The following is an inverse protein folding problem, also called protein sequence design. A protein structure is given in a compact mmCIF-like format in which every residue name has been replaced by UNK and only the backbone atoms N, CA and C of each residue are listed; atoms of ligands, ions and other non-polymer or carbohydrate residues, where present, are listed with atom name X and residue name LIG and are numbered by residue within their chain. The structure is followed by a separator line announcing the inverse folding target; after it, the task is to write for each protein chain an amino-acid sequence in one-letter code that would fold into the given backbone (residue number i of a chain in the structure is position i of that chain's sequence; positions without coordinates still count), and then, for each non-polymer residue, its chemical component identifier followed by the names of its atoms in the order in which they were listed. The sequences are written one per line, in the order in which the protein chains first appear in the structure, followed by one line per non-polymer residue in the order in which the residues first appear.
data_IF_625976069006
#
_entry.id   IF_625976069006
#
_cell.length_a   1.000
_cell.length_b   1.000
_cell.length_c   1.000
_cell.angle_alpha   90.00
_cell.angle_beta   90.00
_cell.angle_gamma   90.00
#
_symmetry.space_group_name_H-M   'P 1'
#
loop_
_entity.id
_entity.type
_entity.pdbx_description
1 polymer ?
#
# COMPACT_ATOMS: atom_id res chain seq x y z
N UNK A 1 -28.24 26.01 20.46
CA UNK A 1 -27.12 24.93 20.43
C UNK A 1 -28.21 23.54 20.38
N UNK A 2 -28.91 23.46 19.68
CA UNK A 2 -29.74 22.46 19.17
C UNK A 2 -30.11 21.40 18.02
N UNK A 3 -28.85 21.95 17.18
CA UNK A 3 -28.91 21.66 15.81
C UNK A 3 -27.89 20.70 14.83
N UNK A 4 -26.75 20.38 16.28
CA UNK A 4 -25.84 19.54 15.56
C UNK A 4 -26.61 18.12 15.89
N UNK A 5 -27.51 17.50 16.95
CA UNK A 5 -27.78 16.12 17.54
C UNK A 5 -28.35 15.24 16.90
N UNK A 6 -28.92 15.60 15.52
CA UNK A 6 -30.79 15.18 14.22
C UNK A 6 -29.85 14.96 13.61
N UNK A 7 -28.46 14.56 12.96
CA UNK A 7 -28.25 13.70 11.86
C UNK A 7 -27.42 12.59 12.34
N UNK A 8 -27.50 12.17 13.04
CA UNK A 8 -27.80 10.56 13.75
C UNK A 8 -28.64 9.17 13.93
N UNK A 9 -29.95 10.40 13.76
CA UNK A 9 -31.21 9.30 14.12
C UNK A 9 -32.24 9.11 13.20
N UNK A 10 -31.98 8.85 11.84
CA UNK A 10 -32.78 8.53 11.03
C UNK A 10 -32.43 7.13 10.22
N UNK A 11 -32.14 6.51 11.07
CA UNK A 11 -32.20 4.70 10.09
C UNK A 11 -32.92 4.25 11.27
N UNK A 12 -33.96 4.49 11.69
CA UNK A 12 -34.83 3.01 12.12
C UNK A 12 -36.07 2.80 11.00
N UNK A 13 -35.73 1.89 10.16
CA UNK A 13 -36.61 1.11 9.13
C UNK A 13 -36.82 0.00 9.95
N UNK A 14 -38.27 0.29 10.58
CA UNK A 14 -38.81 -0.78 11.11
C UNK A 14 -39.35 -2.09 10.26
N UNK A 15 -38.08 -3.15 9.59
CA UNK A 15 -39.13 -4.12 9.53
C UNK A 15 -38.95 -5.32 10.34
N UNK A 16 -40.06 -6.19 10.46
CA UNK A 16 -40.83 -7.18 11.44
C UNK A 16 -39.73 -7.93 12.30
N UNK A 17 -39.51 -7.87 13.66
CA UNK A 17 -39.85 -9.26 14.17
C UNK A 17 -38.51 -9.53 15.03
N UNK A 18 -37.20 -9.11 14.28
CA UNK A 18 -35.45 -9.56 14.92
C UNK A 18 -34.71 -7.85 15.04
N UNK A 19 -34.78 -8.17 16.33
CA UNK A 19 -33.99 -6.56 16.93
C UNK A 19 -32.56 -7.45 16.47
N UNK A 20 -31.83 -7.03 15.79
CA UNK A 20 -30.11 -7.84 15.51
C UNK A 20 -29.69 -6.48 16.08
N UNK A 21 -29.04 -6.66 17.55
CA UNK A 21 -28.61 -5.26 18.20
C UNK A 21 -27.51 -5.21 16.88
N UNK A 22 -27.50 -4.17 16.54
CA UNK A 22 -26.48 -3.96 15.38
C UNK A 22 -25.05 -3.09 16.46
N UNK A 23 -25.32 -2.68 17.22
CA UNK A 23 -23.76 -2.06 18.33
C UNK A 23 -22.81 -3.67 18.77
N UNK A 24 -23.33 -5.01 18.87
CA UNK A 24 -22.45 -5.94 19.69
C UNK A 24 -21.70 -5.87 17.82
N UNK A 25 -22.46 -6.17 16.63
CA UNK A 25 -22.13 -6.71 15.47
C UNK A 25 -20.97 -5.87 15.15
N UNK A 26 -21.15 -4.53 15.23
CA UNK A 26 -20.01 -3.62 15.14
C UNK A 26 -18.89 -3.50 15.67
N UNK A 27 -19.03 -3.63 17.09
CA UNK A 27 -17.61 -3.99 17.98
C UNK A 27 -17.38 -5.63 17.42
N UNK A 28 -18.06 -6.32 17.64
CA UNK A 28 -17.63 -7.63 17.14
C UNK A 28 -16.58 -7.47 15.83
N UNK A 29 -17.16 -7.36 15.31
CA UNK A 29 -16.53 -6.94 13.55
C UNK A 29 -15.01 -6.29 13.79
N UNK A 30 -14.68 -4.69 14.22
CA UNK A 30 -13.27 -4.56 14.59
C UNK A 30 -12.72 -5.45 15.26
N UNK A 31 -13.34 -6.14 16.46
CA UNK A 31 -12.34 -7.02 17.48
C UNK A 31 -12.01 -8.00 16.28
N UNK A 32 -13.29 -8.24 15.80
CA UNK A 32 -12.09 -9.29 14.55
C UNK A 32 -11.06 -9.57 13.91
N UNK A 33 -11.47 -8.10 13.46
CA UNK A 33 -10.24 -7.60 12.41
C UNK A 33 -9.28 -7.39 13.38
N UNK A 34 -8.88 -6.80 14.46
CA UNK A 34 -8.02 -6.70 14.89
C UNK A 34 -7.39 -8.09 15.30
N UNK A 35 -8.33 -9.17 15.78
CA UNK A 35 -7.31 -10.40 16.46
C UNK A 35 -7.26 -11.43 15.11
N UNK A 36 -7.61 -11.31 13.62
CA UNK A 36 -6.99 -11.72 12.55
C UNK A 36 -8.66 -12.73 12.88
N UNK A 37 -9.52 -13.12 13.14
CA UNK A 37 -10.50 -13.67 13.30
C UNK A 37 -11.83 -13.76 11.96
N UNK A 38 -10.67 -14.40 11.09
CA UNK A 38 -11.72 -14.45 9.32
C UNK A 38 -13.17 -15.27 9.74
N UNK A 39 -13.32 -15.76 10.52
CA UNK A 39 -14.58 -16.48 10.84
C UNK A 39 -15.51 -15.81 11.27
N UNK A 40 -15.44 -14.99 12.35
CA UNK A 40 -15.99 -13.79 13.11
C UNK A 40 -16.32 -12.75 11.85
N UNK A 41 -15.14 -12.16 11.33
CA UNK A 41 -15.69 -11.34 10.04
C UNK A 41 -16.55 -12.10 9.07
N UNK A 42 -16.27 -13.28 8.24
CA UNK A 42 -17.08 -14.07 6.91
C UNK A 42 -18.81 -14.25 7.74
N UNK A 43 -19.20 -14.69 8.51
CA UNK A 43 -20.52 -14.77 9.33
C UNK A 43 -20.97 -13.29 9.47
N UNK A 44 -20.25 -12.13 10.17
CA UNK A 44 -20.87 -11.02 9.82
C UNK A 44 -21.51 -10.53 8.19
N UNK A 45 -20.08 -10.78 7.67
CA UNK A 45 -20.61 -10.19 6.20
C UNK A 45 -21.83 -11.12 5.56
N UNK A 46 -21.70 -12.58 5.72
CA UNK A 46 -22.49 -13.08 5.17
C UNK A 46 -23.94 -12.70 6.02
N UNK A 47 -24.34 -11.91 6.93
CA UNK A 47 -25.45 -11.48 7.76
C UNK A 47 -25.53 -10.22 6.61
N UNK A 48 -24.89 -9.51 6.20
CA UNK A 48 -25.33 -8.52 5.51
C UNK A 48 -24.41 -7.20 6.15
N UNK A 49 -23.53 -7.29 6.80
CA UNK A 49 -22.80 -6.53 7.77
C UNK A 49 -21.75 -5.56 6.10
N UNK A 50 -21.70 -4.38 6.51
CA UNK A 50 -21.11 -3.48 5.43
C UNK A 50 -19.54 -3.95 5.57
N UNK A 51 -18.85 -4.41 4.80
CA UNK A 51 -17.06 -4.50 4.49
C UNK A 51 -16.33 -2.92 4.97
N UNK A 52 -17.46 -2.14 4.37
CA UNK A 52 -16.72 -0.85 3.96
C UNK A 52 -16.86 0.07 5.09
N UNK A 53 -17.29 -0.35 6.47
CA UNK A 53 -17.84 0.02 7.65
C UNK A 53 -16.16 0.67 8.07
N UNK A 54 -16.22 1.75 8.50
CA UNK A 54 -14.96 2.95 9.54
C UNK A 54 -15.42 2.20 10.73
N UNK A 55 -14.31 2.59 11.60
CA UNK A 55 -14.06 2.44 12.98
C UNK A 55 -14.34 3.62 13.49
N UNK A 56 -14.05 3.75 14.89
CA UNK A 56 -14.66 4.93 15.17
C UNK A 56 -13.54 6.12 15.09
N UNK A 57 -12.85 5.68 14.46
CA UNK A 57 -11.57 6.57 13.99
C UNK A 57 -11.24 7.08 13.11
N UNK A 58 -12.39 6.23 11.86
CA UNK A 58 -12.76 6.51 10.56
C UNK A 58 -12.14 5.79 9.87
N UNK A 59 -11.50 5.08 10.09
CA UNK A 59 -10.65 3.81 9.43
C UNK A 59 -11.18 2.65 8.65
N UNK A 60 -10.77 2.29 7.81
CA UNK A 60 -11.53 1.60 6.35
C UNK A 60 -10.90 -0.11 7.33
N UNK A 61 -11.79 -0.85 7.42
CA UNK A 61 -11.31 -2.35 8.24
C UNK A 61 -10.26 -2.72 7.41
N UNK A 62 -10.07 -2.57 6.13
CA UNK A 62 -9.23 -3.08 5.28
C UNK A 62 -7.91 -2.77 5.44
N UNK A 63 -7.86 -1.30 5.48
CA UNK A 63 -6.43 -0.89 6.31
C UNK A 63 -6.02 -1.35 7.04
N UNK A 64 -6.86 -1.15 8.45
CA UNK A 64 -6.79 -1.86 9.74
C UNK A 64 -6.56 -3.41 9.48
N UNK A 65 -6.35 -4.23 8.67
CA UNK A 65 -6.63 -5.46 8.67
C UNK A 65 -5.05 -5.49 7.76
N UNK A 66 -4.79 -4.85 7.12
CA UNK A 66 -3.58 -4.43 6.54
C UNK A 66 -2.10 -4.06 7.43
N UNK A 67 -2.33 -3.15 7.88
CA UNK A 67 -1.69 -2.49 9.02
C UNK A 67 -1.19 -3.62 10.15
N UNK A 68 -1.93 -3.95 10.46
CA UNK A 68 -1.95 -5.47 11.81
C UNK A 68 -1.47 -6.36 11.17
N UNK A 69 -1.28 -6.80 9.55
CA UNK A 69 -1.04 -7.83 8.90
C UNK A 69 -2.10 -9.01 9.36
N UNK A 70 -3.09 -9.05 9.46
CA UNK A 70 -4.29 -9.84 9.79
C UNK A 70 -4.77 -10.41 8.44
N UNK A 71 -3.42 -11.43 7.87
CA UNK A 71 -3.79 -12.18 6.51
C UNK A 71 -4.83 -12.86 5.90
N UNK A 72 -5.46 -13.52 7.07
CA UNK A 72 -7.18 -13.86 7.36
C UNK A 72 -8.01 -13.13 7.07
N UNK A 73 -8.42 -12.34 7.48
CA UNK A 73 -9.35 -11.11 7.71
C UNK A 73 -9.46 -10.49 6.45
N UNK A 74 -7.92 -10.28 5.73
CA UNK A 74 -7.42 -9.32 4.92
C UNK A 74 -8.10 -10.44 3.49
N UNK A 75 -8.17 -11.83 3.24
CA UNK A 75 -8.32 -12.61 2.68
C UNK A 75 -9.93 -12.70 2.35
N UNK A 76 -10.77 -12.61 3.53
CA UNK A 76 -12.14 -12.43 3.83
C UNK A 76 -13.13 -11.33 3.17
N UNK A 77 -11.96 -9.93 3.73
CA UNK A 77 -12.86 -8.75 3.19
C UNK A 77 -12.42 -8.75 1.80
N UNK A 78 -11.66 -8.85 1.35
CA UNK A 78 -11.07 -9.00 -0.14
C UNK A 78 -11.85 -9.96 -0.86
N UNK A 79 -12.91 -11.37 -0.45
CA UNK A 79 -13.61 -12.52 -0.91
C UNK A 79 -14.76 -11.42 -0.96
N UNK A 80 -15.35 -10.35 -0.15
CA UNK A 80 -16.50 -9.13 -0.37
C UNK A 80 -16.98 -8.43 -1.38
N UNK A 81 -17.96 -9.21 -2.21
CA UNK A 81 -18.07 -8.21 -3.65
C UNK A 81 -18.38 -7.05 -3.67
N UNK A 82 -18.77 -6.54 -2.45
CA UNK A 82 -18.40 -4.60 -2.59
C UNK A 82 -17.40 -3.88 -1.95
N UNK A 83 -16.32 -4.56 -1.56
CA UNK A 83 -15.07 -4.12 -0.98
C UNK A 83 -14.53 -3.27 -1.56
N UNK A 84 -14.28 -1.96 -1.51
CA UNK A 84 -13.28 -1.03 -1.59
C UNK A 84 -12.17 -0.80 -1.53
N UNK A 85 -11.08 -1.15 -2.78
CA UNK A 85 -10.00 -1.48 -2.44
C UNK A 85 -9.41 -0.05 -1.86
N UNK A 86 -9.09 0.63 -3.10
CA UNK A 86 -9.00 1.62 -2.85
C UNK A 86 -9.34 3.05 -1.86
N UNK A 87 -9.24 2.51 -0.92
CA UNK A 87 -9.17 3.68 0.78
C UNK A 87 -8.02 3.85 1.09
N UNK A 88 -7.88 4.92 1.90
CA UNK A 88 -6.60 5.80 2.33
C UNK A 88 -6.79 5.77 4.19
N UNK A 89 -6.00 5.49 4.64
CA UNK A 89 -5.17 5.88 5.97
C UNK A 89 -5.68 7.32 6.24
N UNK A 90 -5.51 7.89 7.30
CA UNK A 90 -4.83 9.69 7.58
C UNK A 90 -3.56 9.75 7.29
N UNK A 91 -2.53 8.94 7.09
CA UNK A 91 -1.01 9.09 6.36
C UNK A 91 -1.56 9.52 4.89
N UNK A 92 -2.58 8.91 4.33
CA UNK A 92 -3.24 9.04 2.58
C UNK A 92 -2.46 7.49 2.04
N UNK A 93 -2.35 6.42 3.04
CA UNK A 93 -1.73 4.82 2.63
C UNK A 93 -2.64 4.71 2.34
N UNK A 94 -2.74 3.29 0.97
CA UNK A 94 -3.75 2.56 0.79
C UNK A 94 -3.27 1.29 1.06
N UNK A 95 -3.88 0.03 1.03
CA UNK A 95 -4.20 -0.81 1.17
C UNK A 95 -3.02 -1.76 0.48
N UNK A 96 -2.82 -1.11 -0.50
CA UNK A 96 -1.44 -1.87 -1.58
C UNK A 96 -0.31 -1.29 -1.42
N UNK A 97 -0.43 0.40 -0.96
CA UNK A 97 0.76 0.71 -0.48
C UNK A 97 1.34 0.05 1.21
N UNK A 98 0.34 -0.42 1.60
CA UNK A 98 0.83 -0.96 3.17
C UNK A 98 0.94 -2.82 2.79
N UNK A 99 0.63 -3.04 2.01
CA UNK A 99 0.62 -4.69 1.33
C UNK A 99 1.97 -4.70 0.50
N UNK A 100 2.62 -3.68 0.02
CA UNK A 100 3.84 -3.22 -0.51
C UNK A 100 5.14 -3.01 0.61
N UNK A 101 4.94 -2.72 1.62
CA UNK A 101 5.65 -2.61 2.76
C UNK A 101 6.21 -3.61 3.37
N UNK A 102 4.91 -4.03 3.54
CA UNK A 102 4.78 -5.59 4.44
C UNK A 102 5.08 -6.65 3.90
N UNK A 103 5.66 -6.50 2.40
CA UNK A 103 5.92 -8.00 1.38
C UNK A 103 4.62 -9.22 1.54
N UNK A 104 3.41 -8.52 1.69
CA UNK A 104 2.17 -9.76 1.72
C UNK A 104 1.55 -9.81 -0.12
N UNK A 105 2.49 -10.23 -1.02
CA UNK A 105 2.61 -10.87 -2.40
C UNK A 105 1.53 -10.67 -2.54
N UNK A 106 0.80 -11.86 -1.81
CA UNK A 106 -0.84 -12.75 -2.68
C UNK A 106 -1.90 -11.30 -1.97
N UNK A 107 -1.58 -10.73 -1.08
CA UNK A 107 -2.47 -9.52 -0.89
C UNK A 107 -2.47 -8.30 -1.81
N UNK A 108 -1.61 -7.65 -2.50
CA UNK A 108 -1.25 -7.17 -3.18
C UNK A 108 -1.75 -7.41 -4.50
N UNK A 109 -1.06 -8.66 -4.72
CA UNK A 109 -2.21 -9.16 -6.39
C UNK A 109 -3.44 -9.39 -6.39
N UNK A 110 -3.93 -9.59 -5.20
CA UNK A 110 -5.59 -9.39 -4.97
C UNK A 110 -5.56 -7.85 -4.91
N UNK A 111 -5.16 -7.57 -4.60
CA UNK A 111 -5.30 -5.69 -4.89
C UNK A 111 -5.55 -5.48 -6.02
N UNK A 112 -4.71 -5.62 -6.64
CA UNK A 112 -4.25 -5.01 -8.18
C UNK A 112 -5.55 -5.56 -9.31
N UNK A 113 -5.67 -6.76 -9.03
CA UNK A 113 -6.52 -7.56 -9.31
C UNK A 113 -8.39 -6.99 -9.39
N UNK A 114 -8.79 -6.15 -8.15
CA UNK A 114 -9.58 -5.87 -7.69
C UNK A 114 -9.62 -4.20 -8.31
N UNK A 115 -8.58 -3.97 -9.09
CA UNK A 115 -8.43 -2.41 -9.40
C UNK A 115 -7.85 -1.08 -8.73
N UNK A 116 -7.31 -1.50 -7.73
CA UNK A 116 -6.33 -0.86 -6.53
C UNK A 116 -5.06 -0.12 -7.40
N UNK A 117 -5.68 1.41 -7.14
CA UNK A 117 -4.41 2.05 -7.70
C UNK A 117 -2.83 1.71 -7.57
N UNK A 118 -2.10 1.84 -8.66
CA UNK A 118 -0.57 1.57 -8.39
C UNK A 118 0.04 2.48 -8.99
N UNK A 119 -0.53 3.65 -9.26
CA UNK A 119 0.06 4.91 -9.62
C UNK A 119 -0.47 6.28 -8.61
N UNK A 120 -0.90 6.11 -7.72
CA UNK A 120 -0.94 7.55 -6.71
C UNK A 120 -0.09 8.00 -7.04
N UNK A 121 -0.72 9.68 -7.08
CA UNK A 121 0.71 10.40 -7.30
C UNK A 121 1.21 10.70 -5.88
N UNK A 122 2.54 11.56 -5.42
CA UNK A 122 3.11 11.33 -4.81
C UNK A 122 3.64 10.03 -4.29
N UNK A 123 3.65 9.29 -2.74
CA UNK A 123 3.98 8.33 -2.44
C UNK A 123 3.62 7.11 -3.37
N UNK A 124 4.21 6.51 -4.07
CA UNK A 124 3.21 5.25 -4.73
C UNK A 124 3.62 3.82 -3.62
N UNK A 125 2.79 2.58 -4.42
CA UNK A 125 3.25 1.68 -4.10
C UNK A 125 4.49 0.95 -4.47
N UNK A 126 5.52 1.47 -5.42
CA UNK A 126 6.37 0.94 -5.64
C UNK A 126 7.33 1.94 -4.84
N UNK A 127 7.33 3.21 -3.98
CA UNK A 127 7.84 3.35 -3.88
C UNK A 127 8.41 2.64 -1.60
N UNK A 128 7.37 2.29 -1.78
CA UNK A 128 6.78 1.21 -0.56
C UNK A 128 7.42 -0.42 -1.07
N UNK A 129 7.33 -0.61 -1.74
CA UNK A 129 7.89 -1.94 -2.20
C UNK A 129 9.06 -1.87 -2.08
N UNK A 130 10.19 -0.70 -2.98
CA UNK A 130 11.26 -0.46 -3.01
C UNK A 130 11.96 -0.34 -1.78
N UNK A 131 11.38 0.36 -0.41
CA UNK A 131 12.02 0.31 0.77
C UNK A 131 12.45 -1.02 1.39
N UNK A 132 11.77 -2.04 1.15
CA UNK A 132 11.68 -3.33 1.56
C UNK A 132 12.15 -4.15 0.84
N UNK A 133 12.68 -3.52 -0.70
CA UNK A 133 12.87 -4.97 -1.73
C UNK A 133 12.25 -5.79 -1.89
N UNK A 134 11.20 -6.18 -1.79
CA UNK A 134 10.09 -6.93 -2.50
C UNK A 134 9.79 -7.10 -3.42
N UNK A 135 10.79 -8.30 -4.45
CA UNK A 135 11.40 -7.96 -5.53
C UNK A 135 10.04 -8.21 -6.24
N UNK A 136 9.08 -9.38 -5.64
CA UNK A 136 8.15 -10.39 -6.37
C UNK A 136 6.89 -8.48 -6.41
N UNK A 137 6.81 -7.98 -5.38
CA UNK A 137 5.65 -6.88 -5.47
C UNK A 137 6.22 -5.65 -6.62
N UNK A 138 7.89 -5.68 -6.53
CA UNK A 138 7.77 -4.43 -7.53
C UNK A 138 8.04 -5.37 -8.44
N UNK A 139 7.83 -6.57 -9.06
CA UNK A 139 7.71 -6.92 -10.26
C UNK A 139 6.50 -6.99 -10.47
N UNK A 140 5.31 -7.24 -9.84
CA UNK A 140 4.08 -7.13 -9.86
C UNK A 140 3.70 -5.89 -10.06
N UNK A 141 3.80 -5.02 -9.28
CA UNK A 141 3.37 -3.47 -9.32
C UNK A 141 4.26 -2.91 -10.99
N UNK A 142 5.05 -3.03 -11.49
CA UNK A 142 5.86 -2.76 -13.12
C UNK A 142 4.96 -3.30 -14.00
N UNK A 143 4.66 -4.67 -14.36
CA UNK A 143 4.25 -5.26 -14.90
C UNK A 143 2.31 -5.14 -14.83
N UNK A 144 2.20 -4.16 -13.95
CA UNK A 144 0.64 -3.49 -13.93
C UNK A 144 1.01 -1.99 -14.17
N UNK A 145 1.88 -1.47 -14.83
CA UNK A 145 2.29 -0.32 -15.61
C UNK A 145 2.29 1.00 -14.32
N UNK A 146 3.05 0.11 -12.85
CA UNK A 146 4.02 1.06 -12.46
C UNK A 146 4.95 2.41 -13.08
N UNK A 147 4.62 3.36 -12.26
CA UNK A 147 5.42 4.48 -13.25
C UNK A 147 6.80 4.18 -12.05
N UNK A 148 7.97 3.65 -13.28
CA UNK A 148 9.16 3.25 -12.49
C UNK A 148 9.64 4.68 -11.60
N UNK A 149 9.81 5.66 -12.48
CA UNK A 149 10.62 7.00 -12.01
C UNK A 149 9.49 7.93 -11.21
N UNK A 150 8.51 7.38 -10.67
CA UNK A 150 7.15 8.23 -9.64
C UNK A 150 7.56 8.54 -9.02
N UNK A 151 7.28 9.95 -8.53
CA UNK A 151 7.84 11.56 -7.68
C UNK A 151 7.22 11.47 -6.80
N UNK A 152 7.65 11.40 -5.29
CA UNK A 152 7.65 11.34 -4.10
C UNK A 152 7.20 13.06 -3.69
N UNK A 153 5.93 14.01 -2.80
CA UNK A 153 6.13 15.27 -3.18
C UNK A 153 7.69 15.40 -2.47
N UNK A 154 8.50 15.23 -2.46
CA UNK A 154 9.73 15.82 -2.23
C UNK A 154 10.48 15.22 -3.70
N UNK A 155 10.62 14.94 -4.15
CA UNK A 155 10.98 14.70 -5.91
C UNK A 155 11.70 12.80 -5.33
N UNK A 156 11.55 12.27 -4.46
CA UNK A 156 12.50 11.08 -3.86
C UNK A 156 11.85 9.87 -5.21
N UNK A 157 12.26 9.06 -5.66
CA UNK A 157 12.34 7.97 -6.83
C UNK A 157 12.17 6.75 -6.09
N UNK A 158 11.26 6.02 -6.57
CA UNK A 158 11.83 3.94 -5.81
C UNK A 158 13.02 3.97 -5.51
N UNK A 159 13.97 4.13 -6.84
CA UNK A 159 15.13 4.02 -6.99
C UNK A 159 16.21 4.42 -5.74
N UNK A 160 15.87 5.80 -5.24
CA UNK A 160 16.08 6.24 -4.07
C UNK A 160 16.30 5.86 -3.25
N UNK A 161 14.79 5.28 -2.65
CA UNK A 161 14.15 4.65 -1.83
C UNK A 161 15.03 3.22 -1.68
N UNK A 162 14.73 2.77 -2.87
CA UNK A 162 15.73 0.85 -2.88
C UNK A 162 17.06 1.16 -2.52
N UNK A 163 17.82 2.13 -3.05
CA UNK A 163 19.37 2.87 -2.51
C UNK A 163 19.53 3.23 -1.28
N UNK A 164 18.74 3.67 -0.79
CA UNK A 164 18.71 4.01 0.89
C UNK A 164 18.07 3.21 1.95
N UNK A 165 17.28 2.57 1.55
CA UNK A 165 16.71 1.18 2.38
C UNK A 165 16.74 0.14 2.04
N UNK A 166 16.68 -0.05 0.56
CA UNK A 166 16.05 -1.32 0.45
C UNK A 166 17.23 -2.66 -0.08
N UNK A 167 17.70 -3.21 -0.61
CA UNK A 167 18.00 -4.03 -1.27
C UNK A 167 19.26 -4.22 -2.53
N UNK A 168 20.78 -4.30 -2.69
CA UNK A 168 21.23 -4.21 -3.65
C UNK A 168 20.12 -4.91 -5.22
N UNK A 169 19.77 -5.63 -5.16
CA UNK A 169 18.67 -6.52 -5.79
C UNK A 169 17.43 -5.77 -6.08
N UNK A 170 16.62 -4.82 -5.29
CA UNK A 170 16.07 -4.16 -5.89
C UNK A 170 16.57 -2.64 -6.51
N UNK A 171 17.65 -2.97 -5.94
CA UNK A 171 18.47 -1.44 -7.26
C UNK A 171 18.50 -2.01 -8.49
N UNK A 172 19.31 -3.26 -8.35
CA UNK A 172 19.22 -3.75 -9.77
C UNK A 172 18.22 -3.61 -10.78
N UNK A 173 17.07 -4.64 -10.03
CA UNK A 173 15.81 -4.48 -10.68
C UNK A 173 15.37 -3.21 -11.34
N UNK A 174 14.77 -2.18 -10.54
CA UNK A 174 14.84 -0.89 -11.14
C UNK A 174 15.44 -0.73 -12.55
N UNK A 175 17.27 -0.73 -11.99
CA UNK A 175 17.63 -0.06 -13.03
C UNK A 175 17.87 -1.04 -14.36
N UNK A 176 17.21 -2.27 -14.51
CA UNK A 176 17.42 -3.03 -15.26
C UNK A 176 16.12 -2.97 -16.07
N UNK A 177 15.03 -2.55 -14.95
CA UNK A 177 13.59 -2.08 -15.46
C UNK A 177 13.47 -0.28 -16.34
N UNK A 178 14.43 -0.23 -16.14
CA UNK A 178 14.69 1.45 -17.07
C UNK A 178 14.68 2.51 -16.11
N UNK A 179 14.37 2.19 -14.65
CA UNK A 179 15.01 3.56 -13.81
C UNK A 179 15.81 4.39 -14.04
N UNK A 180 15.78 6.01 -14.19
CA UNK A 180 16.56 7.14 -14.32
C UNK A 180 17.65 7.36 -13.13
N UNK A 181 18.86 6.71 -13.38
CA UNK A 181 20.19 6.65 -11.73
C UNK A 181 20.42 8.26 -11.81
N UNK A 182 19.70 9.02 -12.34
CA UNK A 182 20.58 10.41 -12.95
C UNK A 182 19.39 11.64 -12.50
N UNK A 183 18.31 11.33 -11.68
CA UNK A 183 17.23 11.74 -11.94
C UNK A 183 17.34 12.86 -9.83
N UNK A 184 17.16 13.75 -9.46
CA UNK A 184 17.17 14.16 -8.55
C UNK A 184 16.14 14.61 -7.78
N UNK A 185 16.30 14.60 -6.06
CA UNK A 185 14.87 14.99 -5.76
C UNK A 185 15.22 16.44 -5.36
N UNK A 186 14.32 17.26 -4.72
CA UNK A 186 14.55 18.84 -4.31
C UNK A 186 15.26 18.82 -3.74
N UNK A 187 16.49 18.40 -3.04
CA UNK A 187 17.74 18.41 -1.99
C UNK A 187 18.46 18.15 -3.20
N UNK A 188 18.68 17.97 -4.46
CA UNK A 188 19.74 17.83 -5.63
C UNK A 188 20.32 16.29 -5.60
N UNK A 189 19.70 15.44 -4.58
CA UNK A 189 20.31 14.17 -4.38
C UNK A 189 19.60 13.02 -5.48
N UNK A 190 20.56 12.13 -6.21
CA UNK A 190 20.29 10.68 -6.71
C UNK A 190 20.43 10.03 -5.75
N UNK A 191 19.97 8.66 -6.44
CA UNK A 191 19.79 7.82 -6.09
C UNK A 191 21.82 7.32 -5.82
N UNK A 192 22.65 7.94 -6.23
CA UNK A 192 23.36 7.00 -5.68
C UNK A 192 23.67 7.91 -4.10
N UNK A 193 24.10 8.84 -4.23
CA UNK A 193 23.81 10.28 -3.02
C UNK A 193 23.12 9.13 -1.81
N UNK A 194 21.92 8.97 -1.91
CA UNK A 194 20.97 8.08 -1.25
C UNK A 194 21.75 6.56 -1.15
N UNK A 195 22.25 5.78 -1.52
CA UNK A 195 23.10 5.09 -0.98
C UNK A 195 24.27 5.94 -0.20
N UNK A 196 25.02 6.33 -0.80
CA UNK A 196 26.27 6.72 0.23
C UNK A 196 26.16 7.53 1.71
N UNK A 197 24.79 8.00 1.89
CA UNK A 197 24.24 8.76 2.71
C UNK A 197 24.08 7.50 4.19
N UNK A 198 23.65 6.25 3.42
CA UNK A 198 23.44 5.10 4.02
C UNK A 198 24.57 4.02 4.45
N UNK A 199 25.57 4.60 3.64
CA UNK A 199 26.88 3.60 3.72
C UNK A 199 26.30 2.29 2.78
N UNK A 200 25.52 2.47 2.37
CA UNK A 200 25.21 0.95 1.13
C UNK A 200 25.53 0.95 -0.04
N UNK A 201 26.93 0.32 0.11
CA UNK A 201 28.69 -0.04 -1.08
C UNK A 201 27.93 -0.51 -1.84
N UNK A 202 27.31 -1.85 -1.63
CA UNK A 202 26.95 -2.55 -2.61
C UNK A 202 26.12 -1.89 -3.95
N UNK A 203 24.64 -0.95 -3.33
CA UNK A 203 24.07 -0.24 -3.81
C UNK A 203 24.67 0.80 -5.11
N UNK A 204 25.58 1.37 -4.31
CA UNK A 204 26.36 2.77 -4.87
C UNK A 204 27.01 2.09 -6.10
N UNK A 205 28.14 0.74 -5.80
CA UNK A 205 28.59 0.20 -6.73
C UNK A 205 27.46 -0.58 -8.04
N UNK A 206 26.80 -1.16 -7.92
CA UNK A 206 25.72 -1.44 -9.07
C UNK A 206 24.77 0.29 -9.77
N UNK A 207 24.70 1.20 -8.59
CA UNK A 207 24.61 2.28 -9.66
C UNK A 207 25.20 2.96 -10.18
N UNK A 208 26.47 2.70 -9.92
CA UNK A 208 27.88 3.47 -10.63
C UNK A 208 28.37 2.89 -11.91
N UNK A 209 28.18 1.19 -12.16
CA UNK A 209 28.52 0.55 -12.51
C UNK A 209 27.71 0.72 -13.89
N UNK A 210 25.83 0.55 -13.63
CA UNK A 210 25.27 1.08 -14.64
C UNK A 210 25.22 2.65 -15.37
N UNK A 211 25.81 3.51 -14.27
CA UNK A 211 25.49 4.96 -15.27
C UNK A 211 26.95 5.11 -15.65
N UNK A 212 27.98 4.07 -15.56
CA UNK A 212 29.01 4.15 -16.89
C UNK A 212 28.87 3.33 -18.18
N UNK A 213 28.16 2.27 -18.07
CA UNK A 213 27.85 1.45 -19.34
C UNK A 213 26.39 2.44 -19.78
N UNK A 214 25.62 3.82 -19.60
CA UNK A 214 24.60 3.98 -20.27
C UNK A 214 25.86 5.65 -20.95
N UNK A 215 26.96 5.35 -20.36
CA UNK A 215 28.22 6.58 -21.27
C UNK A 215 28.47 6.07 -22.23
N UNK A 216 28.50 6.78 -23.38
CA UNK A 216 28.97 6.25 -25.15
C UNK A 216 30.33 5.53 -24.79
N UNK A 217 30.60 4.72 -25.10
CA UNK A 217 32.30 4.84 -25.57
C UNK A 217 32.71 5.36 -26.58
N UNK A 218 33.51 6.49 -25.76
CA UNK A 218 34.07 7.56 -26.67
C UNK A 218 35.39 6.55 -27.73
N UNK A 219 34.85 6.98 -29.27
CA UNK A 219 35.84 6.84 -30.28
C UNK A 219 37.05 7.75 -30.02
N UNK A 220 38.01 7.02 -29.43
CA UNK A 220 39.27 7.42 -29.55
C UNK A 220 40.08 7.63 -30.87
#
# INVERSE_FOLDING_TARGET
MLRKCLKYALYVIVFSGQSISFSGSYEDFFQAVGNDDANTVRSLLARGFDPNTLDPKGQHALVIATQSQSTKVMQALLAAPKIKVEVRNSSDESPLMLASLNGLTSVARQLVDKGADVNKPGWAPLHYAATRGHLEIMTLLLDNHAYIDASSPNGTTPLMMAAFYGTPSAVKLLLEAGADPLLKNDQALSAIDFAHRNNRKDSADIISAFVRALQPKGKW
#
